data_IF_538221114801
#
_entry.id   IF_538221114801
#
_cell.length_a   1.000
_cell.length_b   1.000
_cell.length_c   1.000
_cell.angle_alpha   90.00
_cell.angle_beta   90.00
_cell.angle_gamma   90.00
#
_symmetry.space_group_name_H-M   'P 1'
#
loop_
_entity.id
_entity.type
_entity.pdbx_description
1 polymer ?
#
# COMPACT_ATOMS: atom_id res chain seq x y z
N UNK A 1 1.34 -0.68 -0.75
CA UNK A 1 1.17 -1.96 -1.40
C UNK A 1 2.50 -1.85 -2.26
N UNK A 2 2.74 -2.93 -2.88
CA UNK A 2 4.41 -3.17 -3.39
C UNK A 2 4.33 -5.01 -4.27
N UNK A 3 5.26 -4.79 -5.01
CA UNK A 3 4.92 -6.02 -6.42
C UNK A 3 5.72 -6.98 -5.71
N UNK A 4 5.44 -7.94 -6.44
CA UNK A 4 6.31 -9.81 -6.01
C UNK A 4 7.26 -9.46 -5.41
N UNK A 5 8.79 -9.00 -6.12
CA UNK A 5 9.83 -8.55 -5.69
C UNK A 5 10.02 -7.34 -4.45
N UNK A 6 9.44 -6.68 -4.18
CA UNK A 6 9.24 -5.97 -3.49
C UNK A 6 9.96 -4.44 -3.53
N UNK A 7 10.21 -4.60 -4.93
CA UNK A 7 11.14 -3.48 -5.95
C UNK A 7 10.41 -1.67 -6.03
N UNK A 8 8.93 -2.39 -5.99
CA UNK A 8 8.28 -0.67 -6.52
C UNK A 8 7.21 -0.83 -5.12
N UNK A 9 7.05 0.44 -4.74
CA UNK A 9 5.86 1.01 -3.65
C UNK A 9 5.45 1.73 -4.14
N UNK A 10 3.87 1.38 -3.61
CA UNK A 10 2.85 2.41 -3.90
C UNK A 10 2.19 2.51 -2.42
N UNK A 11 1.83 3.73 -2.51
CA UNK A 11 0.98 4.53 -1.28
C UNK A 11 -0.57 5.60 -2.01
N UNK A 12 -1.78 4.72 -1.24
CA UNK A 12 -2.49 5.21 -1.80
C UNK A 12 -3.20 5.26 -0.52
N UNK A 13 -4.80 6.09 -0.81
CA UNK A 13 -6.05 5.95 0.14
C UNK A 13 -7.16 5.48 -0.14
N UNK A 14 -8.17 4.74 0.19
CA UNK A 14 -9.41 4.21 -0.07
C UNK A 14 -10.11 4.36 1.42
N UNK A 15 -11.08 4.11 1.33
CA UNK A 15 -12.36 3.90 2.40
C UNK A 15 -13.19 2.56 2.57
N UNK A 16 -12.62 1.20 1.84
CA UNK A 16 -12.64 -0.16 1.37
C UNK A 16 -11.17 -0.26 1.34
N UNK A 17 -10.56 -1.33 2.32
CA UNK A 17 -8.72 -1.53 2.02
C UNK A 17 -8.92 -2.80 0.81
N UNK A 18 -9.71 -3.83 1.55
CA UNK A 18 -10.39 -4.91 0.54
C UNK A 18 -10.56 -5.29 -0.51
N UNK A 19 -11.76 -4.13 -1.09
CA UNK A 19 -11.72 -3.77 -2.34
C UNK A 19 -10.82 -3.54 -2.96
N UNK A 20 -10.18 -2.03 -2.58
CA UNK A 20 -9.06 -1.28 -3.04
C UNK A 20 -7.68 -2.47 -3.50
N UNK A 21 -7.83 -3.18 -2.63
CA UNK A 21 -6.43 -4.56 -3.06
C UNK A 21 -6.73 -5.68 -4.01
N UNK A 22 -8.02 -6.15 -4.14
CA UNK A 22 -8.52 -6.65 -5.08
C UNK A 22 -8.80 -6.07 -6.82
N UNK A 23 -9.09 -4.62 -6.22
CA UNK A 23 -8.86 -3.61 -7.98
C UNK A 23 -7.47 -3.65 -7.87
N UNK A 24 -6.59 -3.88 -7.54
CA UNK A 24 -5.23 -3.57 -8.01
C UNK A 24 -4.71 -5.32 -8.10
N UNK A 25 -4.99 -6.42 -8.15
CA UNK A 25 -4.60 -7.60 -7.73
C UNK A 25 -5.05 -8.16 -9.41
N UNK A 26 -6.72 -7.96 -9.57
CA UNK A 26 -6.72 -7.91 -11.14
C UNK A 26 -6.99 -7.00 -12.01
N UNK A 27 -6.13 -5.74 -11.37
CA UNK A 27 -5.58 -4.70 -12.36
C UNK A 27 -6.81 -3.78 -13.21
N UNK A 28 -8.05 -3.80 -12.32
CA UNK A 28 -9.04 -3.09 -13.34
C UNK A 28 -8.95 -1.79 -13.65
N UNK A 29 -8.43 -1.09 -13.18
CA UNK A 29 -7.78 0.02 -13.56
C UNK A 29 -5.86 -0.10 -13.89
N UNK A 30 -6.39 0.49 -15.24
CA UNK A 30 -5.07 0.59 -16.48
C UNK A 30 -4.11 1.88 -15.58
N UNK A 31 -2.96 1.74 -15.49
CA UNK A 31 -2.02 2.92 -14.89
C UNK A 31 -1.02 2.17 -14.31
N UNK A 32 -0.32 2.97 -13.28
CA UNK A 32 1.36 2.72 -12.64
C UNK A 32 1.04 1.70 -11.71
N UNK A 33 -0.13 0.91 -11.28
CA UNK A 33 0.30 -0.19 -10.56
C UNK A 33 -0.18 -1.32 -11.27
N UNK A 34 -1.05 -1.50 -12.43
CA UNK A 34 -1.12 -2.40 -13.31
C UNK A 34 -0.15 -2.65 -14.07
N UNK A 35 0.64 -1.78 -14.84
CA UNK A 35 1.84 -2.03 -15.39
C UNK A 35 3.20 -2.09 -14.50
N UNK A 36 3.53 -1.77 -13.37
CA UNK A 36 4.11 -2.66 -12.38
C UNK A 36 4.21 -4.03 -11.38
N UNK A 37 2.51 -4.71 -11.60
CA UNK A 37 2.62 -5.50 -11.03
C UNK A 37 2.11 -5.25 -9.36
N UNK A 38 1.84 -4.18 -9.22
CA UNK A 38 1.57 -3.72 -7.46
C UNK A 38 0.37 -4.24 -7.48
N UNK A 39 0.59 -5.29 -6.35
CA UNK A 39 0.06 -6.68 -6.37
C UNK A 39 -0.42 -6.93 -4.92
N UNK A 40 0.10 -6.69 -3.90
CA UNK A 40 0.81 -6.98 -2.78
C UNK A 40 0.57 -6.35 -1.49
N UNK A 41 -0.46 -6.35 -0.94
CA UNK A 41 -0.56 -5.58 0.51
C UNK A 41 0.62 -5.66 1.52
N UNK A 42 1.25 -4.69 2.06
CA UNK A 42 2.55 -4.89 2.82
C UNK A 42 1.97 -4.40 4.16
N UNK A 43 1.39 -3.04 3.93
CA UNK A 43 1.20 -1.85 5.29
C UNK A 43 -0.16 -1.43 5.19
N UNK A 44 -0.69 -1.37 5.69
CA UNK A 44 -1.57 -0.70 6.04
C UNK A 44 -2.16 0.52 7.09
N UNK A 45 -2.71 1.26 7.36
CA UNK A 45 -3.11 2.63 8.52
C UNK A 45 -4.51 2.44 8.49
N UNK A 46 -5.22 2.59 9.63
CA UNK A 46 -6.81 3.01 9.48
C UNK A 46 -6.79 4.52 10.31
N UNK A 47 -7.70 5.15 10.03
CA UNK A 47 -7.96 6.11 10.78
C UNK A 47 -9.80 6.80 10.65
N UNK A 48 -10.07 7.59 11.93
CA UNK A 48 -11.31 7.61 11.75
C UNK A 48 -12.08 8.76 10.97
N UNK A 49 -10.53 9.69 10.17
CA UNK A 49 -11.32 10.96 9.28
C UNK A 49 -10.13 10.65 8.17
N UNK A 50 -11.07 11.24 6.95
CA UNK A 50 -10.79 11.10 5.37
C UNK A 50 -9.47 12.10 5.46
N UNK A 51 -9.64 13.21 6.58
CA UNK A 51 -8.27 14.18 6.57
C UNK A 51 -6.79 13.87 6.96
N UNK A 52 -7.06 12.65 8.05
CA UNK A 52 -5.96 12.16 8.70
C UNK A 52 -5.47 11.52 7.96
N UNK A 53 -6.21 10.27 7.27
CA UNK A 53 -5.69 9.73 6.03
C UNK A 53 -4.66 10.17 4.98
N UNK A 54 -5.59 11.37 4.22
CA UNK A 54 -4.85 11.89 3.51
C UNK A 54 -3.54 12.62 3.96
N UNK A 55 -3.41 13.61 4.75
CA UNK A 55 -2.56 14.38 5.59
C UNK A 55 -1.24 12.85 5.71
N UNK A 56 -1.56 11.77 6.17
CA UNK A 56 -0.75 10.83 6.01
C UNK A 56 -0.52 10.25 5.40
N UNK A 57 -0.97 10.01 4.29
CA UNK A 57 -0.58 9.20 2.95
C UNK A 57 0.12 10.06 1.70
N UNK A 58 0.02 12.03 2.12
CA UNK A 58 1.15 12.87 1.73
C UNK A 58 2.53 12.74 2.24
N UNK A 59 2.24 12.54 3.60
CA UNK A 59 3.75 12.57 4.75
C UNK A 59 4.34 11.15 3.67
N UNK A 60 3.77 9.74 3.83
CA UNK A 60 4.57 8.93 3.35
C UNK A 60 5.09 9.39 2.28
N UNK A 61 4.00 9.16 1.14
CA UNK A 61 4.45 9.99 -0.55
C UNK A 61 5.53 10.75 -0.34
N UNK A 62 5.78 11.80 0.33
CA UNK A 62 7.35 12.83 0.40
C UNK A 62 8.45 12.37 0.98
N UNK A 63 8.04 10.91 1.81
CA UNK A 63 9.73 10.13 2.37
C UNK A 63 10.12 9.35 1.60
N UNK A 64 11.15 9.29 1.78
CA UNK A 64 12.49 8.22 1.17
C UNK A 64 11.63 6.83 0.95
N UNK A 65 12.57 6.31 0.19
CA UNK A 65 12.51 4.71 0.09
C UNK A 65 12.41 4.06 1.44
N UNK A 66 13.65 4.31 2.04
CA UNK A 66 14.14 3.94 3.57
C UNK A 66 13.11 3.91 4.46
N UNK A 67 12.54 5.11 4.29
CA UNK A 67 11.33 5.61 5.57
C UNK A 67 10.26 4.70 4.94
N UNK A 68 9.73 4.59 3.72
CA UNK A 68 9.00 3.42 3.62
C UNK A 68 9.19 1.85 3.76
N UNK A 69 10.28 1.63 3.68
CA UNK A 69 10.80 0.29 4.28
C UNK A 69 10.78 0.34 5.42
N UNK A 70 11.41 1.11 6.42
CA UNK A 70 11.61 1.35 7.82
C UNK A 70 9.96 0.98 8.35
N UNK A 71 8.76 1.78 7.93
CA UNK A 71 7.30 1.77 8.18
C UNK A 71 6.94 0.72 7.93
N UNK A 72 7.15 -0.46 6.45
CA UNK A 72 6.54 -1.91 6.11
C UNK A 72 6.85 -2.62 7.68
N UNK A 73 8.44 -2.64 7.94
CA UNK A 73 8.89 -3.30 8.66
C UNK A 73 8.56 -3.20 10.26
N UNK A 74 7.70 -2.40 10.44
CA UNK A 74 7.58 -2.16 11.90
C UNK A 74 5.98 -2.95 12.23
N UNK A 75 5.35 -3.14 11.12
CA UNK A 75 4.46 -4.04 11.44
C UNK A 75 4.50 -5.11 10.27
N UNK A 76 5.12 -5.74 9.57
CA UNK A 76 5.51 -6.80 8.73
C UNK A 76 6.80 -6.77 7.93
N UNK A 77 7.78 -7.03 8.91
CA UNK A 77 8.88 -7.90 8.99
C UNK A 77 9.43 -8.49 7.79
N UNK A 78 8.81 -9.55 7.80
CA UNK A 78 8.06 -10.68 6.38
C UNK A 78 7.44 -10.08 5.23
N UNK A 79 7.28 -9.30 5.31
CA UNK A 79 7.19 -8.40 4.11
C UNK A 79 5.56 -9.40 3.05
N UNK A 80 4.92 -9.79 4.24
CA UNK A 80 4.04 -10.87 3.39
C UNK A 80 2.88 -10.41 3.07
N UNK A 81 1.42 -10.42 2.34
CA UNK A 81 0.56 -10.34 1.62
C UNK A 81 -0.52 -10.02 2.66
N UNK A 82 -0.60 -9.02 3.24
CA UNK A 82 -1.64 -8.91 4.46
C UNK A 82 -2.98 -9.14 3.79
N UNK A 83 -3.24 -8.82 2.46
CA UNK A 83 -4.57 -9.10 1.98
C UNK A 83 -5.42 -11.15 2.88
N UNK A 84 -4.95 -11.51 2.90
CA UNK A 84 -5.15 -12.60 3.32
C UNK A 84 -5.50 -12.59 4.86
N UNK A 85 -5.27 -11.48 5.35
CA UNK A 85 -5.65 -11.57 6.99
C UNK A 85 -6.83 -10.43 7.40
N UNK A 86 -7.36 -9.92 6.03
CA UNK A 86 -8.36 -8.86 5.86
C UNK A 86 -9.73 -9.45 6.62
#
# INVERSE_FOLDING_TARGET
MTNQHNTVIYTGVTNDLSRRVWEHKEKIQNGFTSRYNVTKLVYYEVFDSIKSAIAREKQIKAGSRRKKIELVNTMNTEWRDLYKEL
#
